data_IF_846255283731
#
_entry.id   IF_846255283731
#
_cell.length_a   1.000
_cell.length_b   1.000
_cell.length_c   1.000
_cell.angle_alpha   90.00
_cell.angle_beta   90.00
_cell.angle_gamma   90.00
#
_symmetry.space_group_name_H-M   'P 1'
#
loop_
_entity.id
_entity.type
_entity.pdbx_description
1 polymer ?
#
# COMPACT_ATOMS: atom_id res chain seq x y z
N UNK A 1 -12.65 -31.69 -16.17
CA UNK A 1 -12.01 -30.44 -16.58
C UNK A 1 -10.51 -30.71 -16.41
N UNK A 2 -9.99 -30.00 -17.34
CA UNK A 2 -8.57 -30.69 -17.96
C UNK A 2 -7.84 -29.46 -16.87
N UNK A 3 -6.56 -29.30 -16.05
CA UNK A 3 -6.13 -28.52 -15.28
C UNK A 3 -5.79 -27.43 -16.24
N UNK A 4 -5.92 -26.20 -16.84
CA UNK A 4 -5.61 -24.90 -17.50
C UNK A 4 -4.26 -25.37 -17.99
N UNK A 5 -3.45 -25.59 -19.19
CA UNK A 5 -2.08 -25.39 -19.69
C UNK A 5 -1.64 -23.73 -19.25
N UNK A 6 -0.85 -23.32 -18.74
CA UNK A 6 -0.20 -22.12 -18.23
C UNK A 6 0.41 -21.79 -19.56
N UNK A 7 -0.25 -20.77 -20.58
CA UNK A 7 0.74 -20.49 -21.60
C UNK A 7 1.68 -19.17 -20.99
N UNK A 8 3.07 -19.45 -20.79
CA UNK A 8 3.42 -18.31 -20.12
C UNK A 8 4.34 -17.23 -20.60
N UNK A 9 4.04 -17.20 -21.81
CA UNK A 9 4.96 -16.20 -22.74
C UNK A 9 4.23 -15.04 -22.76
N UNK A 10 2.85 -14.50 -22.55
CA UNK A 10 1.88 -13.31 -22.95
C UNK A 10 0.85 -12.96 -21.45
N UNK A 11 1.26 -13.53 -20.65
CA UNK A 11 -0.10 -13.40 -19.51
C UNK A 11 0.12 -12.29 -18.21
N UNK A 12 -0.24 -10.92 -18.82
CA UNK A 12 -0.29 -9.98 -17.79
C UNK A 12 -1.89 -10.12 -16.61
N UNK A 13 -1.89 -9.88 -15.94
CA UNK A 13 -2.78 -10.35 -14.69
C UNK A 13 -2.32 -10.42 -13.34
N UNK A 14 -3.37 -10.91 -12.43
CA UNK A 14 -3.14 -10.92 -10.93
C UNK A 14 -2.99 -12.18 -10.41
N UNK A 15 -2.62 -12.75 -9.60
CA UNK A 15 -2.94 -13.95 -8.86
C UNK A 15 -3.13 -13.07 -7.48
N UNK A 16 -3.91 -14.06 -6.56
CA UNK A 16 -5.06 -13.92 -5.51
C UNK A 16 -4.63 -14.97 -4.30
N UNK A 17 -4.33 -14.36 -2.64
CA UNK A 17 -4.10 -15.58 -2.28
C UNK A 17 -4.31 -15.24 -0.74
N UNK A 18 -4.90 -15.96 0.46
CA UNK A 18 -4.93 -15.88 1.68
C UNK A 18 -4.17 -16.75 2.84
N UNK A 19 -3.80 -16.22 3.53
CA UNK A 19 -2.39 -16.44 4.69
C UNK A 19 -3.57 -17.73 5.40
N UNK A 20 -2.75 -18.99 5.99
CA UNK A 20 -3.21 -19.74 6.13
C UNK A 20 -3.60 -19.20 8.02
N UNK A 21 -3.13 -18.27 8.45
CA UNK A 21 -2.72 -18.21 9.96
C UNK A 21 -1.82 -18.20 10.68
N UNK A 22 -0.74 -18.89 9.93
CA UNK A 22 1.06 -19.54 10.58
C UNK A 22 1.97 -18.40 10.36
N UNK A 23 2.05 -17.16 9.62
CA UNK A 23 2.28 -16.30 9.17
C UNK A 23 2.62 -15.23 10.98
N UNK A 24 3.82 -14.47 10.34
CA UNK A 24 3.69 -13.24 11.61
C UNK A 24 2.18 -12.33 11.89
N UNK A 25 2.11 -12.11 13.28
CA UNK A 25 1.02 -11.64 13.34
C UNK A 25 0.48 -10.47 13.23
N UNK A 26 1.45 -9.37 12.42
CA UNK A 26 1.31 -8.22 11.69
C UNK A 26 0.24 -8.30 9.99
N UNK A 27 0.73 -9.85 9.45
CA UNK A 27 -0.24 -9.82 8.52
C UNK A 27 -1.81 -10.32 8.52
N UNK A 28 -2.37 -9.30 7.66
CA UNK A 28 -3.80 -9.86 7.56
C UNK A 28 -4.21 -11.02 6.93
N UNK A 29 -5.28 -11.62 7.98
CA UNK A 29 -5.37 -13.51 7.38
C UNK A 29 -6.62 -13.03 6.55
N UNK A 30 -7.72 -11.41 6.85
CA UNK A 30 -9.01 -11.85 6.46
C UNK A 30 -8.95 -10.97 5.07
N UNK A 31 -7.69 -10.29 4.92
CA UNK A 31 -7.48 -9.80 3.30
C UNK A 31 -7.37 -10.55 2.58
N UNK A 32 -7.01 -10.43 1.01
CA UNK A 32 -6.40 -11.24 0.03
C UNK A 32 -4.85 -10.41 -0.16
N UNK A 33 -4.27 -10.78 0.02
CA UNK A 33 -2.99 -10.02 -0.63
C UNK A 33 -2.84 -10.85 -1.99
N UNK A 34 -2.09 -10.09 -2.77
CA UNK A 34 -1.91 -9.70 -4.05
C UNK A 34 -0.99 -9.53 -4.84
N UNK A 35 -0.51 -10.53 -5.99
CA UNK A 35 0.79 -10.42 -6.84
C UNK A 35 0.41 -9.35 -8.34
N UNK A 36 0.72 -8.89 -8.60
CA UNK A 36 1.16 -8.58 -9.89
C UNK A 36 1.91 -8.97 -11.18
N UNK A 37 1.17 -9.79 -12.01
CA UNK A 37 2.01 -10.54 -13.11
C UNK A 37 2.11 -9.39 -14.05
N UNK A 38 2.85 -8.92 -14.92
CA UNK A 38 2.91 -8.03 -16.25
C UNK A 38 4.20 -8.95 -17.66
N UNK A 39 3.63 -9.30 -18.69
CA UNK A 39 4.76 -9.78 -19.18
C UNK A 39 5.42 -11.19 -19.22
N UNK A 40 4.64 -12.08 -18.48
CA UNK A 40 5.23 -12.94 -17.78
C UNK A 40 6.44 -12.50 -16.51
N UNK A 41 6.79 -11.64 -16.00
CA UNK A 41 7.33 -11.28 -14.91
C UNK A 41 6.30 -11.15 -13.65
N UNK A 42 7.25 -10.58 -12.10
CA UNK A 42 5.89 -10.69 -11.29
C UNK A 42 6.75 -8.83 -11.11
N UNK A 43 5.55 -7.94 -11.28
CA UNK A 43 5.81 -6.45 -10.99
C UNK A 43 5.58 -6.28 -9.98
N UNK A 44 4.74 -6.53 -8.86
CA UNK A 44 4.32 -6.56 -7.65
C UNK A 44 3.68 -7.38 -6.84
N UNK A 45 4.39 -7.01 -5.90
CA UNK A 45 3.54 -8.12 -4.34
C UNK A 45 2.73 -7.40 -3.73
N UNK A 46 1.49 -7.26 -3.06
CA UNK A 46 0.62 -6.16 -2.52
C UNK A 46 0.50 -7.20 -1.02
N UNK A 47 0.74 -7.07 0.24
CA UNK A 47 1.14 -7.54 1.42
C UNK A 47 -0.14 -7.15 2.03
N UNK A 48 -1.17 -7.19 2.67
CA UNK A 48 -2.06 -6.50 3.47
C UNK A 48 -1.62 -7.06 4.88
N UNK A 49 -1.78 -5.84 5.97
CA UNK A 49 -1.55 -6.00 7.16
C UNK A 49 -2.31 -5.25 8.50
N UNK A 50 -2.19 -5.83 9.41
CA UNK A 50 -2.77 -5.11 10.42
C UNK A 50 -1.16 -4.05 10.96
N UNK A 51 0.11 -4.11 10.46
CA UNK A 51 1.09 -3.04 10.96
C UNK A 51 0.38 -1.46 10.91
N UNK A 52 0.43 -0.65 12.22
CA UNK A 52 0.65 0.49 12.13
C UNK A 52 1.26 1.32 11.22
N UNK A 53 1.19 2.32 10.59
CA UNK A 53 1.93 3.31 9.84
C UNK A 53 3.22 3.74 10.95
N UNK A 54 2.80 4.16 11.92
CA UNK A 54 3.91 4.10 12.96
C UNK A 54 4.70 3.51 13.17
N UNK A 55 4.72 2.46 13.20
CA UNK A 55 5.71 1.12 13.41
C UNK A 55 6.13 1.23 12.19
N UNK A 56 5.87 0.92 11.03
CA UNK A 56 6.16 1.36 9.73
C UNK A 56 7.60 2.17 9.60
N UNK A 57 7.00 3.45 9.95
CA UNK A 57 7.99 4.63 10.12
C UNK A 57 9.30 4.72 10.91
N UNK A 58 8.67 4.11 12.21
CA UNK A 58 9.63 4.23 12.94
C UNK A 58 10.96 2.81 12.66
N UNK A 59 10.66 1.78 12.31
CA UNK A 59 11.37 0.69 11.87
C UNK A 59 12.51 1.09 10.80
N UNK A 60 11.83 2.09 9.88
CA UNK A 60 12.29 2.11 8.51
C UNK A 60 12.61 3.55 7.90
N UNK A 61 12.60 4.13 9.56
CA UNK A 61 12.69 5.71 8.98
C UNK A 61 11.83 6.66 8.63
N UNK A 62 12.16 7.80 8.00
CA UNK A 62 11.03 8.40 7.40
C UNK A 62 11.52 8.13 5.68
N UNK A 63 10.17 7.85 5.04
CA UNK A 63 10.04 7.81 3.34
C UNK A 63 10.93 9.13 2.67
N UNK A 64 10.95 8.19 1.53
CA UNK A 64 11.74 9.54 0.43
C UNK A 64 10.91 10.05 -0.09
N UNK A 65 9.43 9.70 -0.36
CA UNK A 65 8.59 10.48 -1.02
C UNK A 65 7.45 10.07 0.10
N UNK A 66 6.46 10.52 -0.32
CA UNK A 66 4.91 10.29 0.04
C UNK A 66 3.84 11.08 -0.61
N UNK A 67 2.80 11.00 -0.76
CA UNK A 67 1.40 11.55 -1.35
C UNK A 67 0.08 11.05 -0.20
N UNK A 68 -0.71 12.26 -0.59
CA UNK A 68 -2.25 12.22 -0.19
C UNK A 68 -3.14 12.70 -1.29
N UNK A 69 -3.87 11.40 -1.42
CA UNK A 69 -5.06 12.14 -3.02
C UNK A 69 -6.54 11.63 -1.67
N UNK A 70 -7.15 12.70 -1.96
CA UNK A 70 -8.41 12.43 -0.71
C UNK A 70 -9.62 12.03 -2.22
N UNK A 71 -10.09 11.08 -1.91
CA UNK A 71 -11.07 10.66 -2.57
C UNK A 71 -12.52 10.79 -1.66
N UNK A 72 -13.35 11.51 -2.82
CA UNK A 72 -14.78 11.76 -2.46
C UNK A 72 -15.61 10.81 -3.23
N UNK A 73 -15.86 9.29 -3.05
CA UNK A 73 -16.72 8.36 -3.63
C UNK A 73 -18.04 8.65 -2.69
N UNK A 74 -19.15 8.23 -4.04
CA UNK A 74 -20.60 8.41 -3.60
C UNK A 74 -20.97 7.64 -2.10
N UNK A 75 -20.33 6.71 -2.61
CA UNK A 75 -20.92 5.39 -1.15
C UNK A 75 -19.98 4.99 -0.28
N UNK A 76 -18.28 5.56 -0.25
CA UNK A 76 -17.34 5.49 0.69
C UNK A 76 -17.07 7.15 1.28
N UNK A 77 -17.43 7.26 2.51
CA UNK A 77 -17.25 8.35 3.14
C UNK A 77 -16.12 8.86 3.02
N UNK A 78 -15.44 10.20 2.44
CA UNK A 78 -14.51 11.08 2.12
C UNK A 78 -13.51 10.31 2.48
N UNK A 79 -12.23 10.07 1.99
CA UNK A 79 -11.07 9.23 2.55
C UNK A 79 -9.83 9.60 2.39
N UNK A 80 -8.61 9.61 3.11
CA UNK A 80 -7.39 9.92 2.15
C UNK A 80 -6.39 8.30 2.14
N UNK A 81 -6.17 8.30 0.53
CA UNK A 81 -5.42 7.29 0.15
C UNK A 81 -3.80 8.10 0.58
N UNK A 82 -3.28 7.86 2.11
CA UNK A 82 -1.85 7.66 1.95
C UNK A 82 -0.88 6.74 1.51
N UNK A 83 0.07 7.25 0.65
CA UNK A 83 1.27 6.30 -0.10
C UNK A 83 2.25 7.00 0.27
N UNK A 84 3.39 6.27 0.72
CA UNK A 84 4.78 6.28 1.29
C UNK A 84 5.85 5.45 0.89
N UNK A 85 6.83 6.24 -0.21
CA UNK A 85 7.44 5.58 -0.85
C UNK A 85 8.93 5.57 0.04
N UNK A 86 9.66 3.91 -0.22
CA UNK A 86 10.78 4.11 0.34
C UNK A 86 12.10 3.11 -0.82
N UNK A 87 12.99 2.81 -0.33
CA UNK A 87 14.27 2.25 -1.19
C UNK A 87 13.64 2.71 -2.72
N UNK A 88 14.04 4.06 -3.12
CA UNK A 88 13.97 4.43 -4.10
C UNK A 88 12.49 3.81 -5.43
N UNK A 89 11.70 3.64 -4.55
CA UNK A 89 10.53 2.95 -5.07
C UNK A 89 9.99 1.75 -5.20
N UNK A 90 11.12 1.12 -4.33
CA UNK A 90 10.76 -0.75 -4.70
C UNK A 90 10.30 -1.25 -3.29
N UNK A 91 9.73 -0.12 -2.21
CA UNK A 91 8.76 -0.39 -1.47
C UNK A 91 7.18 0.56 -1.66
N UNK A 92 6.17 0.86 -1.29
CA UNK A 92 5.55 1.48 -1.51
C UNK A 92 4.35 0.92 -0.21
N UNK A 93 4.09 2.10 0.71
CA UNK A 93 3.79 1.74 2.06
C UNK A 93 2.09 2.68 1.80
N UNK A 94 0.89 2.07 1.82
CA UNK A 94 0.10 2.39 1.70
C UNK A 94 -1.24 2.09 2.45
N UNK A 95 -2.06 3.68 3.17
CA UNK A 95 -2.66 3.52 3.97
C UNK A 95 -4.08 4.20 3.46
N UNK A 96 -5.57 3.65 4.36
CA UNK A 96 -6.83 4.10 3.23
C UNK A 96 -7.13 4.90 5.08
N UNK A 97 -7.21 6.41 5.08
CA UNK A 97 -7.57 6.74 6.69
C UNK A 97 -8.98 7.29 5.63
N UNK A 98 -10.24 7.02 7.18
CA UNK A 98 -11.01 7.50 7.01
C UNK A 98 -11.60 8.92 7.48
N UNK A 99 -11.81 9.88 6.72
CA UNK A 99 -12.36 11.45 7.29
C UNK A 99 -13.05 11.16 8.65
N UNK A 100 -13.16 12.41 9.60
CA UNK A 100 -12.38 13.35 9.89
C UNK A 100 -10.94 12.41 10.00
N UNK A 101 -9.85 13.29 9.29
CA UNK A 101 -8.32 12.70 9.30
C UNK A 101 -7.87 13.05 10.39
N UNK A 102 -7.51 12.34 11.84
CA UNK A 102 -6.87 12.56 12.91
C UNK A 102 -5.51 12.73 12.61
N UNK A 103 -4.75 12.66 13.64
CA UNK A 103 -2.92 12.72 13.94
C UNK A 103 -2.89 11.28 14.13
N UNK A 104 -4.00 10.86 14.92
CA UNK A 104 -4.19 9.38 15.78
C UNK A 104 -4.47 8.48 15.02
N UNK A 105 -5.84 8.80 13.80
CA UNK A 105 -6.34 8.00 12.60
C UNK A 105 -4.30 7.51 11.65
N UNK A 106 -3.68 8.89 11.32
CA UNK A 106 -2.57 8.78 10.49
C UNK A 106 -1.74 8.15 11.04
N UNK A 107 -1.09 7.81 11.86
CA UNK A 107 -0.46 6.99 12.76
C UNK A 107 -1.07 5.30 12.99
N UNK A 108 -1.98 5.25 13.17
CA UNK A 108 -2.37 3.53 13.84
C UNK A 108 -2.93 3.56 12.40
N UNK A 109 -3.24 4.01 11.12
CA UNK A 109 -3.75 3.26 10.20
C UNK A 109 -2.80 2.19 9.45
N UNK A 110 -3.52 1.14 9.55
CA UNK A 110 -3.26 -0.57 9.07
C UNK A 110 -2.51 -0.13 7.35
N UNK A 111 -1.52 -0.69 7.40
CA UNK A 111 -0.81 -0.48 5.90
C UNK A 111 -1.10 -1.73 4.82
N UNK A 112 -0.58 -1.44 3.37
CA UNK A 112 -1.01 -2.56 2.58
C UNK A 112 0.59 -1.97 2.17
N UNK A 113 1.57 -3.44 2.05
CA UNK A 113 2.93 -3.14 1.37
C UNK A 113 2.82 -3.06 -0.05
N UNK A 114 3.46 -2.80 -0.74
CA UNK A 114 3.63 -3.26 -1.89
C UNK A 114 4.98 -3.05 -2.36
N UNK A 115 5.51 -4.12 -2.77
CA UNK A 115 7.19 -4.65 -2.90
C UNK A 115 6.76 -4.93 -4.35
N UNK A 116 7.34 -3.88 -5.47
CA UNK A 116 7.66 -3.38 -6.35
C UNK A 116 9.41 -4.27 -7.17
N UNK A 117 8.56 -4.36 -8.69
CA UNK A 117 10.41 -4.68 -8.97
C UNK A 117 11.21 -3.43 -9.22
N UNK A 118 12.38 -3.50 -8.72
CA UNK A 118 13.40 -2.47 -9.01
C UNK A 118 13.82 -2.03 -10.30
N UNK A 119 13.52 -2.62 -11.17
CA UNK A 119 13.96 -2.39 -12.66
C UNK A 119 12.67 -1.08 -13.02
N UNK A 120 12.01 -0.57 -11.92
CA UNK A 120 10.62 0.05 -12.62
C UNK A 120 11.13 1.51 -11.29
N UNK A 121 12.12 1.87 -10.75
CA UNK A 121 12.60 2.83 -9.80
C UNK A 121 12.68 4.12 -10.33
N UNK A 122 11.77 4.97 -9.86
CA UNK A 122 12.10 6.50 -10.52
C UNK A 122 12.95 7.36 -9.36
N UNK A 123 13.87 7.63 -9.85
CA UNK A 123 14.63 9.08 -9.19
C UNK A 123 14.06 9.74 -8.30
N UNK A 124 14.85 10.07 -7.23
CA UNK A 124 13.18 11.06 -6.13
C UNK A 124 13.07 12.70 -6.15
N UNK A 125 12.12 13.36 -6.04
CA UNK A 125 11.76 14.40 -5.34
C UNK A 125 12.23 14.53 -4.10
N UNK A 126 12.48 15.42 -3.17
CA UNK A 126 12.45 15.30 -1.86
C UNK A 126 10.77 14.90 -0.75
N UNK A 127 10.71 14.39 0.33
CA UNK A 127 9.70 13.81 0.78
C UNK A 127 9.80 15.15 2.11
N UNK A 128 8.29 15.93 2.29
CA UNK A 128 8.12 16.73 3.24
C UNK A 128 6.91 16.10 4.08
N UNK A 129 7.25 15.84 5.23
CA UNK A 129 6.30 15.61 6.11
C UNK A 129 5.05 16.68 5.73
N UNK A 130 3.90 15.83 5.90
CA UNK A 130 2.51 16.90 5.89
C UNK A 130 2.37 17.72 7.00
N UNK A 131 2.70 19.02 6.52
CA UNK A 131 1.92 20.39 7.15
C UNK A 131 0.80 20.47 7.40
N UNK A 132 0.10 19.78 6.92
CA UNK A 132 -1.40 19.72 6.79
C UNK A 132 -2.20 19.31 8.29
N UNK A 133 -1.63 18.58 9.06
CA UNK A 133 -1.86 17.62 10.13
C UNK A 133 -2.56 18.98 11.25
N UNK A 134 -2.17 20.01 11.17
CA UNK A 134 -2.77 21.36 12.17
C UNK A 134 -3.53 21.88 11.74
N UNK A 135 -4.21 21.52 10.41
CA UNK A 135 -5.62 21.47 9.72
C UNK A 135 -6.57 20.92 10.10
N UNK A 136 -7.88 21.08 9.92
CA UNK A 136 -8.85 19.98 9.88
C UNK A 136 -9.49 20.19 8.45
N UNK A 137 -8.82 19.36 8.07
CA UNK A 137 -8.98 18.79 6.23
C UNK A 137 -9.91 17.23 6.20
N UNK A 138 -10.79 17.47 5.63
CA UNK A 138 -11.92 16.72 5.22
C UNK A 138 -13.33 17.81 5.92
N UNK A 139 -13.52 18.59 5.38
CA UNK A 139 -14.97 19.69 5.48
C UNK A 139 -15.18 19.11 3.81
N UNK A 140 -16.72 19.00 3.97
CA UNK A 140 -18.00 18.70 2.75
C UNK A 140 -17.36 19.48 1.33
#
# INVERSE_FOLDING_TARGET
>A
SVPGEFDVANRSGFIYWHWSGEQPAFIDTMRSSRMRVYRGVVDSISIQTNAPFGEVWMSLDQPERGELLFSASEYLRMSALHDAIYWQGALSVQSVIHCPLTLQDWWDAPVTLEVRDPSDIRLPALYDLPRLLDTPYCAR
#
